data_IF_616677070445
#
_entry.id   IF_616677070445
#
_cell.length_a   1.000
_cell.length_b   1.000
_cell.length_c   1.000
_cell.angle_alpha   90.00
_cell.angle_beta   90.00
_cell.angle_gamma   90.00
#
_symmetry.space_group_name_H-M   'P 1'
#
loop_
_entity.id
_entity.type
_entity.pdbx_description
1 polymer ?
#
# COMPACT_ATOMS: atom_id res chain seq x y z
N UNK A 1 9.29 6.80 -26.81
CA UNK A 1 8.98 7.11 -25.90
C UNK A 1 8.07 6.73 -25.65
N UNK A 2 7.98 5.49 -23.89
CA UNK A 2 6.88 5.90 -23.63
C UNK A 2 6.07 6.52 -22.06
N UNK A 3 4.74 6.87 -22.14
CA UNK A 3 4.58 7.89 -21.06
C UNK A 3 3.48 6.73 -20.24
N UNK A 4 3.68 7.51 -19.01
CA UNK A 4 3.57 6.71 -17.83
C UNK A 4 1.66 7.07 -17.91
N UNK A 5 0.80 5.39 -17.54
CA UNK A 5 -0.56 5.92 -17.27
C UNK A 5 -0.78 6.82 -16.45
N UNK A 6 -2.00 7.99 -16.24
CA UNK A 6 -2.01 8.99 -15.59
C UNK A 6 -2.24 8.19 -13.80
N UNK A 7 -3.16 6.97 -14.09
CA UNK A 7 -3.52 6.43 -12.92
C UNK A 7 -2.01 5.91 -12.23
N UNK A 8 -1.27 5.54 -13.19
CA UNK A 8 0.19 4.82 -12.23
C UNK A 8 0.57 6.21 -11.72
N UNK A 9 0.83 7.20 -12.34
CA UNK A 9 1.37 8.43 -11.91
C UNK A 9 0.59 8.97 -10.45
N UNK A 10 -0.80 9.20 -10.56
CA UNK A 10 -1.41 9.00 -9.62
C UNK A 10 -1.13 8.74 -8.23
N UNK A 11 -0.60 6.75 -8.36
CA UNK A 11 -0.44 6.42 -7.56
C UNK A 11 0.95 6.87 -6.75
N UNK A 12 2.14 7.00 -7.88
CA UNK A 12 3.37 7.43 -7.35
C UNK A 12 3.55 8.37 -6.64
N UNK A 13 2.46 9.65 -7.09
CA UNK A 13 2.46 10.70 -6.37
C UNK A 13 1.89 10.31 -4.59
N UNK A 14 0.77 9.65 -4.64
CA UNK A 14 0.11 9.46 -3.38
C UNK A 14 1.52 8.24 -2.39
N UNK A 15 2.26 7.60 -3.01
CA UNK A 15 3.70 6.86 -2.35
C UNK A 15 4.26 7.65 -2.34
N UNK A 16 4.55 8.49 -2.68
CA UNK A 16 5.72 9.53 -2.30
C UNK A 16 5.35 10.45 -1.32
N UNK A 17 4.33 10.83 -1.48
CA UNK A 17 3.49 11.39 -0.27
C UNK A 17 3.50 11.06 0.77
N UNK A 18 2.90 9.71 0.90
CA UNK A 18 2.79 8.86 2.30
C UNK A 18 4.52 8.54 2.68
N UNK A 19 5.31 8.53 1.93
CA UNK A 19 6.68 8.04 2.24
C UNK A 19 7.21 9.46 3.62
N UNK A 20 6.53 10.92 3.15
CA UNK A 20 7.13 11.70 3.99
C UNK A 20 5.72 12.14 4.81
N UNK A 21 5.04 11.17 5.16
CA UNK A 21 4.17 11.30 6.17
C UNK A 21 2.57 12.09 5.42
N UNK A 22 2.43 12.18 4.43
CA UNK A 22 1.60 13.46 3.93
C UNK A 22 0.51 12.10 3.42
N UNK A 23 -1.20 12.34 4.32
CA UNK A 23 -1.76 11.44 3.65
C UNK A 23 -2.76 12.11 2.08
N UNK A 24 -2.98 13.43 1.82
CA UNK A 24 -3.68 13.97 1.81
C UNK A 24 -4.21 13.52 -0.09
N UNK A 25 -2.91 13.16 -0.75
CA UNK A 25 -2.82 12.49 -2.06
C UNK A 25 -3.52 11.08 -1.96
N UNK A 26 -3.44 10.45 -0.74
CA UNK A 26 -4.43 9.21 -1.16
C UNK A 26 -5.33 9.52 -0.49
N UNK A 27 -6.33 10.24 0.56
CA UNK A 27 -7.50 10.78 0.83
C UNK A 27 -8.14 11.17 -0.55
N UNK A 28 -7.30 11.91 -1.33
CA UNK A 28 -7.85 12.59 -2.63
C UNK A 28 -8.27 11.41 -3.91
N UNK A 29 -7.20 10.43 -3.78
CA UNK A 29 -6.92 9.31 -4.70
C UNK A 29 -8.08 8.15 -4.38
N UNK A 30 -8.58 7.72 -3.36
CA UNK A 30 -9.40 6.87 -3.40
C UNK A 30 -10.41 7.24 -3.28
N UNK A 31 -11.58 6.24 -3.52
CA UNK A 31 -13.21 6.59 -3.10
C UNK A 31 -13.80 6.11 -1.69
N UNK A 32 -14.65 6.76 -1.64
CA UNK A 32 -15.09 6.88 0.09
C UNK A 32 -15.17 5.37 0.34
N UNK A 33 -15.71 4.85 -0.44
CA UNK A 33 -15.87 3.38 0.21
C UNK A 33 -15.04 1.85 -0.35
N UNK A 34 -13.79 2.60 -0.51
CA UNK A 34 -12.79 1.97 -0.89
C UNK A 34 -11.97 0.73 0.11
N UNK A 35 -11.52 -0.43 -0.74
CA UNK A 35 -11.19 -1.81 -0.16
C UNK A 35 -10.04 -2.05 -0.14
N UNK A 36 -9.28 -2.39 1.13
CA UNK A 36 -7.77 -2.57 0.63
C UNK A 36 -8.30 -4.37 1.46
N UNK A 37 -7.55 -4.78 0.67
CA UNK A 37 -7.26 -6.68 0.58
C UNK A 37 -6.00 -7.00 1.57
N UNK A 38 -5.87 -6.61 3.18
CA UNK A 38 -4.82 -7.26 3.37
C UNK A 38 -4.63 -8.19 3.78
N UNK A 39 -3.48 -9.41 2.97
CA UNK A 39 -3.38 -10.87 3.73
C UNK A 39 -2.80 -11.16 4.65
N UNK A 40 -2.93 -12.40 5.15
CA UNK A 40 -1.77 -12.53 6.47
C UNK A 40 -2.49 -13.08 7.70
N UNK A 41 -1.35 -13.68 8.67
CA UNK A 41 -2.20 -13.92 10.04
C UNK A 41 -1.85 -12.98 10.87
N UNK A 42 -1.55 -11.74 10.31
CA UNK A 42 -0.95 -10.60 11.76
C UNK A 42 -2.11 -10.02 12.59
N UNK A 43 -2.04 -9.38 13.04
CA UNK A 43 -3.24 -8.35 13.92
C UNK A 43 -3.89 -7.33 12.78
N UNK A 44 -3.37 -6.79 11.71
CA UNK A 44 -3.92 -6.63 10.68
C UNK A 44 -4.77 -6.67 9.49
N UNK A 45 -4.97 -8.39 9.66
CA UNK A 45 -4.61 -8.83 8.16
C UNK A 45 -6.47 -9.18 8.24
N UNK A 46 -6.97 -8.58 6.87
CA UNK A 46 -8.70 -8.73 6.72
C UNK A 46 -8.42 -7.58 5.71
N UNK A 47 -10.33 -7.09 5.71
CA UNK A 47 -10.31 -6.18 4.71
C UNK A 47 -10.59 -5.03 5.57
N UNK A 48 -9.87 -3.96 5.16
CA UNK A 48 -10.29 -2.44 5.44
C UNK A 48 -10.93 -1.96 4.78
N UNK A 49 -12.04 -1.66 5.19
CA UNK A 49 -13.21 -0.99 4.73
C UNK A 49 -13.51 0.76 4.55
N UNK A 50 -13.66 1.64 3.48
CA UNK A 50 -13.68 3.11 3.72
C UNK A 50 -12.74 3.33 4.12
N UNK A 51 -13.17 5.02 3.88
CA UNK A 51 -11.72 5.78 3.80
C UNK A 51 -11.04 6.09 4.63
N UNK A 52 -11.78 6.18 5.81
CA UNK A 52 -11.26 6.68 6.78
C UNK A 52 -10.50 5.54 7.98
N UNK A 53 -11.25 4.34 7.58
CA UNK A 53 -10.68 3.25 8.22
C UNK A 53 -9.66 3.40 7.15
N UNK A 54 -9.10 3.11 6.22
CA UNK A 54 -7.54 3.33 5.15
C UNK A 54 -6.73 4.35 5.82
N UNK A 55 -6.94 5.34 6.25
CA UNK A 55 -6.22 6.51 6.32
C UNK A 55 -5.90 6.14 8.54
N UNK A 56 -6.95 5.77 8.93
CA UNK A 56 -6.43 5.13 10.20
C UNK A 56 -5.30 4.29 10.27
N UNK A 57 -5.76 3.20 9.19
CA UNK A 57 -4.67 2.01 9.28
C UNK A 57 -2.82 2.70 9.15
N UNK A 58 -3.18 3.55 7.99
CA UNK A 58 -1.68 4.35 7.34
C UNK A 58 -1.20 5.32 8.52
N UNK A 59 -1.56 5.97 9.18
CA UNK A 59 -1.47 6.35 10.36
C UNK A 59 -0.57 5.56 11.23
N UNK A 60 -0.70 4.28 11.41
CA UNK A 60 -0.74 3.06 12.56
C UNK A 60 0.29 2.89 11.93
N UNK A 61 1.12 2.97 10.58
CA UNK A 61 2.22 2.29 9.93
C UNK A 61 3.36 3.36 10.79
N UNK A 62 3.01 4.20 10.83
CA UNK A 62 4.66 5.06 10.99
C UNK A 62 5.24 4.36 12.33
N UNK A 63 4.44 4.11 13.41
CA UNK A 63 5.20 3.51 14.66
C UNK A 63 5.93 2.33 14.87
N UNK A 64 5.32 1.78 13.49
CA UNK A 64 5.82 0.43 13.49
C UNK A 64 7.52 0.31 12.28
N UNK A 65 7.60 1.41 12.07
CA UNK A 65 8.85 1.76 11.22
C UNK A 65 8.47 0.99 9.88
N UNK A 66 7.25 1.34 9.47
CA UNK A 66 7.02 0.43 8.12
C UNK A 66 8.29 1.69 7.17
N UNK A 67 8.46 0.80 6.16
CA UNK A 67 8.42 1.21 4.97
C UNK A 67 8.61 1.03 3.73
N UNK A 68 8.17 1.54 2.71
CA UNK A 68 7.91 1.41 1.08
C UNK A 68 9.04 1.74 0.25
N UNK A 69 9.42 1.43 -0.65
CA UNK A 69 9.90 1.47 -2.00
C UNK A 69 9.83 0.62 -3.40
N UNK A 70 9.26 1.42 -4.05
CA UNK A 70 8.71 1.39 -5.62
C UNK A 70 9.68 0.79 -6.50
N UNK A 71 9.46 -0.13 -7.04
CA UNK A 71 10.35 -0.51 -7.98
C UNK A 71 10.09 -0.36 -9.55
N UNK A 72 8.62 -0.75 -10.09
CA UNK A 72 8.09 -0.05 -10.84
C UNK A 72 6.35 -0.21 -10.83
N UNK A 73 5.41 0.46 -11.35
CA UNK A 73 4.39 0.98 -11.33
C UNK A 73 4.13 1.16 -12.92
N UNK A 74 3.13 0.02 -13.43
CA UNK A 74 2.64 0.98 -14.65
C UNK A 74 0.62 0.62 -14.83
N UNK A 75 0.37 0.58 -15.44
CA UNK A 75 -1.06 0.44 -15.52
C UNK A 75 -2.11 0.71 -16.87
N UNK A 76 -3.67 0.63 -16.34
CA UNK A 76 -3.94 1.42 -17.59
C UNK A 76 -5.48 2.16 -16.93
N UNK A 77 -6.58 2.12 -17.47
CA UNK A 77 -7.98 3.05 -16.93
C UNK A 77 -8.37 2.08 -15.65
N UNK A 78 -8.39 1.12 -15.82
CA UNK A 78 -9.28 0.03 -14.63
C UNK A 78 -7.73 -0.67 -14.46
N UNK A 79 -6.78 -0.79 -14.01
CA UNK A 79 -5.80 -0.90 -13.40
C UNK A 79 -4.77 -0.40 -13.12
N UNK A 80 -4.29 -0.35 -11.89
CA UNK A 80 -2.66 -0.28 -11.98
C UNK A 80 -1.76 -1.47 -11.07
N UNK A 81 -0.74 -2.03 -11.44
CA UNK A 81 0.11 -3.07 -10.70
C UNK A 81 1.46 -1.81 -10.18
N UNK A 82 1.44 -2.29 -8.98
CA UNK A 82 3.15 -1.15 -8.52
C UNK A 82 3.65 -3.15 -8.22
N UNK A 83 5.25 -2.60 -8.14
CA UNK A 83 6.01 -4.16 -7.80
C UNK A 83 7.04 -2.85 -6.90
N UNK A 84 6.75 -3.65 -5.44
CA UNK A 84 7.04 -2.70 -4.70
C UNK A 84 8.38 -3.50 -3.83
N UNK A 85 8.89 -3.31 -3.01
CA UNK A 85 9.56 -3.65 -1.54
C UNK A 85 8.98 -3.70 -0.41
N UNK A 86 8.56 -3.59 0.38
CA UNK A 86 7.65 -3.41 1.63
C UNK A 86 8.61 -3.99 3.08
N UNK A 87 8.93 -2.81 4.12
CA UNK A 87 9.43 -3.54 5.21
C UNK A 87 9.12 -2.97 6.49
N UNK A 88 10.01 -3.16 7.24
CA UNK A 88 9.62 -2.75 8.66
C UNK A 88 10.78 -2.68 9.36
N UNK A 89 11.51 -1.24 10.32
CA UNK A 89 12.80 -1.46 11.02
C UNK A 89 12.26 -1.04 12.25
N UNK A 90 12.11 -1.52 13.56
CA UNK A 90 12.16 -1.09 14.75
C UNK A 90 13.27 -1.90 15.57
N UNK A 91 13.08 -1.76 16.72
CA UNK A 91 13.86 -2.54 17.68
C UNK A 91 13.16 -3.91 17.62
N UNK A 92 14.42 -5.11 17.63
CA UNK A 92 14.36 -6.48 17.42
C UNK A 92 13.27 -6.48 15.77
N UNK A 93 13.09 -5.71 15.07
CA UNK A 93 12.38 -5.84 13.77
C UNK A 93 13.17 -5.29 12.96
N UNK A 94 13.80 -6.30 11.98
CA UNK A 94 14.18 -5.80 10.40
C UNK A 94 13.90 -6.49 9.29
N UNK A 95 12.44 -6.38 8.78
CA UNK A 95 12.84 -7.64 7.79
C UNK A 95 11.75 -6.72 6.64
N UNK A 96 11.71 -7.58 5.46
CA UNK A 96 11.34 -6.52 3.68
C UNK A 96 11.04 -7.76 2.95
N UNK A 97 10.40 -7.70 2.41
CA UNK A 97 9.85 -8.47 1.39
C UNK A 97 9.37 -7.38 -0.22
N UNK A 98 9.58 -8.62 -1.18
CA UNK A 98 8.92 -7.87 -2.43
C UNK A 98 7.40 -7.99 -2.18
N UNK A 99 6.20 -7.27 -2.77
CA UNK A 99 4.65 -7.37 -2.78
C UNK A 99 4.36 -6.60 -4.43
N UNK A 100 3.78 -7.15 -4.82
CA UNK A 100 2.60 -7.17 -5.93
C UNK A 100 1.89 -6.66 -5.56
N UNK A 101 1.11 -5.19 -5.57
CA UNK A 101 -0.33 -4.77 -5.24
C UNK A 101 -0.94 -4.75 -7.01
N UNK A 102 -2.15 -4.64 -6.27
CA UNK A 102 -3.38 -4.66 -7.67
C UNK A 102 -3.81 -3.48 -6.91
N UNK A 103 -4.36 -3.01 -8.27
CA UNK A 103 -5.50 -1.52 -7.85
C UNK A 103 -6.47 -1.67 -8.88
N UNK A 104 -7.67 -1.83 -8.95
CA UNK A 104 -9.24 -1.24 -9.00
C UNK A 104 -9.00 0.29 -9.54
N UNK A 105 -8.82 0.74 -10.82
CA UNK A 105 -9.67 2.47 -10.50
C UNK A 105 -10.93 2.02 -11.38
N UNK A 106 -11.60 3.34 -11.31
CA UNK A 106 -12.68 3.73 -12.21
C UNK A 106 -12.71 5.30 -12.08
N UNK A 107 -12.67 5.82 -13.41
CA UNK A 107 -12.23 7.14 -13.55
C UNK A 107 -11.68 7.79 -12.40
N UNK A 108 -10.14 7.40 -12.84
CA UNK A 108 -9.26 7.92 -12.07
C UNK A 108 -8.98 7.90 -10.53
N UNK A 109 -10.00 7.21 -10.09
CA UNK A 109 -9.69 7.04 -8.56
C UNK A 109 -9.64 5.38 -8.32
N UNK A 110 -8.98 5.25 -7.04
CA UNK A 110 -8.66 4.15 -6.86
C UNK A 110 -9.67 3.17 -5.87
N UNK A 111 -10.85 2.28 -6.22
CA UNK A 111 -11.45 1.76 -5.38
C UNK A 111 -11.25 0.42 -5.06
N UNK A 112 -10.18 -0.28 -5.19
CA UNK A 112 -10.13 -1.46 -4.47
C UNK A 112 -8.76 -1.96 -4.65
N UNK A 113 -8.02 -2.78 -4.11
CA UNK A 113 -6.34 -2.83 -3.78
C UNK A 113 -5.95 -4.41 -3.10
N UNK A 114 -4.92 -4.89 -3.97
CA UNK A 114 -4.77 -6.33 -3.35
C UNK A 114 -3.70 -6.39 -3.36
N UNK A 115 -2.53 -7.41 -2.38
CA UNK A 115 -1.81 -7.00 -1.96
C UNK A 115 -1.06 -8.55 -1.93
N UNK A 116 0.05 -9.01 -3.26
CA UNK A 116 0.62 -10.63 -3.23
C UNK A 116 1.83 -10.30 -2.40
N UNK A 117 2.30 -10.34 -1.23
CA UNK A 117 3.35 -10.49 -0.93
C UNK A 117 4.41 -11.51 -0.98
N UNK A 118 5.36 -11.48 -1.39
CA UNK A 118 6.19 -13.03 -2.18
C UNK A 118 6.79 -13.99 -0.80
N UNK A 119 7.12 -13.60 0.57
CA UNK A 119 7.23 -14.12 1.92
C UNK A 119 6.13 -13.92 2.58
N UNK A 120 5.06 -15.10 2.60
CA UNK A 120 4.24 -14.81 3.35
C UNK A 120 4.24 -14.38 5.07
N UNK A 121 5.43 -15.11 5.60
CA UNK A 121 5.66 -14.98 7.25
C UNK A 121 6.27 -13.61 7.34
N UNK A 122 7.43 -13.24 6.11
CA UNK A 122 7.90 -11.58 6.30
C UNK A 122 6.73 -10.51 6.30
N UNK A 123 6.03 -10.94 5.93
CA UNK A 123 4.99 -10.07 5.45
C UNK A 123 4.24 -9.60 7.22
N UNK A 124 3.76 -10.80 7.59
CA UNK A 124 3.36 -10.89 8.83
C UNK A 124 3.94 -10.37 9.92
N UNK A 125 5.46 -10.67 9.39
CA UNK A 125 6.20 -9.98 10.92
C UNK A 125 6.28 -8.27 10.59
N UNK A 126 5.91 -7.66 9.37
CA UNK A 126 6.21 -6.13 9.01
C UNK A 126 5.06 -5.88 10.47
N UNK A 127 3.93 -6.52 10.36
CA UNK A 127 2.79 -5.80 11.07
C UNK A 127 2.81 -6.12 12.42
N UNK A 128 2.98 -7.67 13.03
CA UNK A 128 3.12 -7.87 14.50
C UNK A 128 3.89 -6.90 15.21
N UNK A 129 3.45 -6.59 16.38
CA UNK A 129 4.69 -6.31 17.18
C UNK A 129 5.39 -6.83 18.21
N UNK A 130 5.00 -8.03 17.95
CA UNK A 130 5.56 -9.17 18.79
C UNK A 130 6.50 -9.87 18.18
N UNK A 131 7.27 -10.25 18.89
CA UNK A 131 8.67 -11.14 18.16
C UNK A 131 8.16 -12.97 18.63
#
# INVERSE_FOLDING_TARGET
>A
MSEEHPNATAYRRAADAFRVGDLRAIEDLVVQDVVWHVPGRHRWAGDIRGRDALLAWLRALAPIGFWLREHDVFGNDAHVCALSYMGARREGVDVETRVVSIFHFRSGRQVERWFFPEDAEAWDRIFDARE
#
